data_IF_580027889918
#
_entry.id   IF_580027889918
#
_cell.length_a   1.000
_cell.length_b   1.000
_cell.length_c   1.000
_cell.angle_alpha   90.00
_cell.angle_beta   90.00
_cell.angle_gamma   90.00
#
_symmetry.space_group_name_H-M   'P 1'
#
loop_
_entity.id
_entity.type
_entity.pdbx_description
1 polymer ?
#
# COMPACT_ATOMS: atom_id res chain seq x y z
N UNK A 1 22.55 -25.03 -6.39
CA UNK A 1 23.66 -25.13 -5.05
C UNK A 1 24.29 -23.59 -4.94
N UNK A 2 24.33 -23.69 -3.69
CA UNK A 2 24.43 -22.53 -3.09
C UNK A 2 25.74 -21.80 -2.24
N UNK A 3 26.76 -22.99 -2.84
CA UNK A 3 28.30 -22.85 -2.15
C UNK A 3 28.78 -22.67 -3.74
N UNK A 4 30.17 -21.76 -3.32
CA UNK A 4 30.97 -21.37 -4.20
C UNK A 4 31.66 -22.71 -4.78
N UNK A 5 32.90 -22.69 -5.50
CA UNK A 5 33.57 -23.77 -5.57
C UNK A 5 34.59 -24.29 -4.41
N UNK A 6 34.75 -22.25 -3.78
CA UNK A 6 35.90 -22.69 -2.30
C UNK A 6 34.94 -23.48 -1.50
N UNK A 7 33.33 -23.56 -1.47
CA UNK A 7 32.61 -24.13 -0.16
C UNK A 7 32.19 -23.31 0.71
N UNK A 8 32.64 -21.32 0.43
CA UNK A 8 31.82 -20.34 0.83
C UNK A 8 30.58 -20.04 0.88
N UNK A 9 28.98 -19.75 1.44
CA UNK A 9 28.40 -19.29 1.10
C UNK A 9 28.50 -18.32 0.08
N UNK A 10 27.76 -18.59 -1.14
CA UNK A 10 27.38 -17.02 -2.39
C UNK A 10 26.99 -16.66 -2.11
N UNK A 11 27.36 -14.77 -2.21
CA UNK A 11 26.62 -13.89 -1.96
C UNK A 11 25.56 -13.79 -3.26
N UNK A 12 24.53 -14.06 -2.36
CA UNK A 12 22.76 -13.31 -3.39
C UNK A 12 22.67 -12.37 -3.60
N UNK A 13 22.89 -12.15 -5.30
CA UNK A 13 22.33 -10.34 -5.46
C UNK A 13 20.46 -10.90 -5.73
N UNK A 14 20.07 -9.84 -4.51
CA UNK A 14 18.74 -9.71 -4.76
C UNK A 14 18.32 -8.58 -5.61
N UNK A 15 17.65 -9.95 -6.81
CA UNK A 15 17.33 -8.95 -8.34
C UNK A 15 15.72 -8.73 -7.88
N UNK A 16 15.11 -9.35 -7.40
CA UNK A 16 13.47 -8.71 -6.97
C UNK A 16 12.90 -7.71 -5.85
N UNK A 17 14.03 -7.18 -5.49
CA UNK A 17 13.65 -5.88 -4.22
C UNK A 17 12.87 -5.13 -4.57
N UNK A 18 11.64 -4.46 -4.47
CA UNK A 18 10.79 -3.41 -4.40
C UNK A 18 10.77 -2.55 -3.98
N UNK A 19 10.93 -1.28 -4.01
CA UNK A 19 10.33 -0.26 -2.92
C UNK A 19 9.25 -0.09 -2.86
N UNK A 20 8.69 0.13 -1.80
CA UNK A 20 7.48 0.48 -1.54
C UNK A 20 7.51 1.07 -0.46
N UNK A 21 7.49 2.28 -0.11
CA UNK A 21 8.32 3.76 0.73
C UNK A 21 6.41 3.39 1.66
N UNK A 22 5.54 3.32 0.85
CA UNK A 22 3.97 3.24 1.30
C UNK A 22 3.73 2.37 2.86
N UNK A 23 4.61 1.46 3.33
CA UNK A 23 4.08 0.67 4.45
C UNK A 23 5.31 1.32 5.73
N UNK A 24 6.07 2.43 4.82
CA UNK A 24 6.52 3.10 5.88
C UNK A 24 5.86 4.65 6.60
N UNK A 25 5.11 4.96 5.76
CA UNK A 25 4.30 6.68 5.56
C UNK A 25 3.03 6.17 6.63
N UNK A 26 2.67 4.69 6.56
CA UNK A 26 1.06 4.32 7.26
C UNK A 26 1.56 4.56 8.68
N UNK A 27 0.30 4.85 9.02
CA UNK A 27 0.48 5.13 10.54
C UNK A 27 -0.61 3.84 11.19
N UNK A 28 -0.15 2.68 12.06
CA UNK A 28 -0.58 1.93 12.45
C UNK A 28 -1.10 2.03 14.01
N UNK A 29 -2.67 1.56 14.11
CA UNK A 29 -3.15 1.60 14.95
C UNK A 29 -3.94 0.29 15.41
N UNK A 30 -3.91 -0.14 16.61
CA UNK A 30 -4.80 -1.30 17.19
C UNK A 30 -6.25 -1.76 16.58
N UNK A 31 -7.09 -2.55 16.38
CA UNK A 31 -8.28 -2.59 15.65
C UNK A 31 -8.96 -2.38 17.54
N UNK A 32 -9.97 -2.45 17.03
CA UNK A 32 -11.32 -2.36 18.53
C UNK A 32 -11.45 -3.68 18.10
N UNK A 33 -12.09 -4.69 17.19
CA UNK A 33 -12.55 -6.30 17.36
C UNK A 33 -11.36 -6.98 17.21
N UNK A 34 -11.24 -8.19 17.20
CA UNK A 34 -10.40 -9.19 17.39
C UNK A 34 -9.88 -9.42 15.89
N UNK A 35 -11.29 -9.22 14.82
CA UNK A 35 -10.63 -9.53 13.00
C UNK A 35 -10.99 -8.53 12.88
N UNK A 36 -11.21 -7.14 12.90
CA UNK A 36 -10.97 -5.92 12.01
C UNK A 36 -10.81 -4.61 13.23
N UNK A 37 -11.29 -3.28 12.16
CA UNK A 37 -11.78 -2.55 13.08
C UNK A 37 -13.25 -1.95 12.79
N UNK A 38 -13.99 -1.63 13.78
CA UNK A 38 -15.42 -0.95 13.32
C UNK A 38 -15.70 0.72 13.45
N UNK A 39 -15.98 1.23 12.48
CA UNK A 39 -15.63 3.07 12.40
C UNK A 39 -16.89 3.01 12.43
N UNK A 40 -18.03 4.21 13.21
CA UNK A 40 -18.94 4.87 12.79
C UNK A 40 -18.65 6.53 12.14
N UNK A 41 -19.60 6.40 11.00
CA UNK A 41 -19.20 7.34 9.75
C UNK A 41 -20.39 8.47 9.93
N UNK A 42 -20.10 9.77 10.21
CA UNK A 42 -21.14 10.95 9.95
C UNK A 42 -21.80 10.77 8.45
N UNK A 43 -22.67 10.14 7.84
CA UNK A 43 -22.84 10.33 6.62
C UNK A 43 -24.05 11.70 6.30
N UNK A 44 -25.00 12.68 7.09
CA UNK A 44 -25.42 13.58 6.93
C UNK A 44 -25.51 14.40 8.00
N UNK A 45 -25.73 15.64 7.86
CA UNK A 45 -25.53 16.84 8.51
C UNK A 45 -27.06 17.44 8.79
N UNK A 46 -27.01 17.80 10.15
CA UNK A 46 -28.87 18.58 10.27
C UNK A 46 -28.37 19.90 9.45
N UNK A 47 -30.19 19.91 8.73
CA UNK A 47 -29.77 21.02 8.29
C UNK A 47 -30.52 22.42 8.56
N UNK A 48 -29.39 22.99 9.55
CA UNK A 48 -30.34 24.26 10.26
C UNK A 48 -31.29 25.47 9.32
N UNK A 49 -32.42 25.95 10.18
CA UNK A 49 -33.03 26.99 9.10
C UNK A 49 -33.30 28.46 10.10
N UNK A 50 -33.24 29.50 9.01
CA UNK A 50 -33.56 30.61 9.30
C UNK A 50 -34.72 31.24 9.72
N UNK A 51 -35.21 31.34 11.09
CA UNK A 51 -36.42 31.73 12.31
C UNK A 51 -36.67 33.30 11.92
N UNK A 52 -37.53 33.32 11.77
CA UNK A 52 -38.40 34.70 11.66
C UNK A 52 -38.80 34.74 12.79
N UNK A 53 -39.19 36.51 13.35
CA UNK A 53 -39.75 36.58 15.04
C UNK A 53 -41.38 35.63 15.26
N UNK A 54 -41.40 35.27 16.23
CA UNK A 54 -42.63 34.29 16.24
C UNK A 54 -42.78 32.98 15.09
N UNK A 55 -41.85 33.13 14.38
CA UNK A 55 -41.73 31.39 13.55
C UNK A 55 -41.11 30.07 14.69
N UNK A 56 -41.74 29.26 14.27
CA UNK A 56 -41.73 27.80 14.49
C UNK A 56 -39.69 27.23 13.84
N UNK A 57 -39.03 25.88 14.64
CA UNK A 57 -38.03 25.51 13.74
C UNK A 57 -38.39 24.00 13.65
N UNK A 58 -38.14 23.82 12.80
CA UNK A 58 -38.62 22.23 12.87
C UNK A 58 -36.99 21.38 13.23
N UNK A 59 -37.23 20.46 14.27
CA UNK A 59 -35.88 19.40 15.09
C UNK A 59 -35.32 18.78 13.58
N UNK A 60 -33.78 18.51 13.58
CA UNK A 60 -33.54 18.27 12.48
C UNK A 60 -32.32 16.87 13.08
N UNK A 61 -31.95 16.15 12.49
CA UNK A 61 -30.99 15.42 13.43
C UNK A 61 -29.60 15.01 12.73
N UNK A 62 -28.59 14.50 12.74
CA UNK A 62 -27.81 13.82 11.84
C UNK A 62 -27.77 12.49 11.44
N UNK A 63 -26.82 11.49 11.00
CA UNK A 63 -27.46 10.43 10.42
C UNK A 63 -26.23 9.74 10.72
N UNK A 64 -25.78 8.38 10.80
CA UNK A 64 -24.76 7.68 10.87
C UNK A 64 -24.53 6.47 10.36
N UNK A 65 -23.27 5.94 9.82
CA UNK A 65 -23.44 4.59 9.43
C UNK A 65 -22.42 4.13 10.06
N UNK A 66 -22.31 2.95 10.09
CA UNK A 66 -21.26 2.04 10.79
C UNK A 66 -20.25 0.87 10.14
N UNK A 67 -19.11 1.21 9.49
CA UNK A 67 -18.53 0.53 7.97
C UNK A 67 -17.56 -0.31 9.48
N UNK A 68 -17.16 -1.62 9.14
CA UNK A 68 -16.40 -2.52 9.70
C UNK A 68 -15.21 -3.04 8.68
N UNK A 69 -14.09 -2.64 8.41
CA UNK A 69 -13.19 -3.18 8.01
C UNK A 69 -12.36 -4.36 8.81
N UNK A 70 -12.23 -5.46 8.14
CA UNK A 70 -11.40 -7.02 8.18
C UNK A 70 -9.76 -6.54 8.38
N UNK A 71 -9.28 -7.62 9.33
CA UNK A 71 -8.03 -7.88 9.10
C UNK A 71 -7.99 -9.45 8.09
N UNK A 72 -6.66 -9.36 7.20
CA UNK A 72 -6.02 -10.08 6.85
C UNK A 72 -4.81 -10.91 7.45
N UNK A 73 -4.80 -12.39 7.46
CA UNK A 73 -3.58 -13.43 8.24
C UNK A 73 -2.33 -13.47 6.72
N UNK A 74 -1.15 -12.79 7.26
CA UNK A 74 -0.18 -13.06 6.06
C UNK A 74 0.75 -14.10 6.63
N UNK A 75 1.04 -15.02 6.01
CA UNK A 75 1.67 -16.06 6.90
C UNK A 75 3.32 -16.49 5.83
N UNK A 76 4.28 -16.94 6.51
CA UNK A 76 4.69 -17.84 5.82
C UNK A 76 5.56 -18.41 6.41
N UNK A 77 6.14 -19.40 6.00
CA UNK A 77 7.32 -20.40 6.55
C UNK A 77 8.53 -20.59 6.00
N UNK A 78 9.66 -20.50 6.44
CA UNK A 78 10.88 -20.30 5.84
C UNK A 78 11.40 -21.67 6.46
N UNK A 79 11.87 -23.07 5.51
CA UNK A 79 12.36 -24.29 5.68
C UNK A 79 13.47 -24.24 5.12
N UNK A 80 14.34 -25.06 5.81
CA UNK A 80 15.86 -24.87 5.47
C UNK A 80 16.19 -26.38 5.93
N UNK A 81 17.31 -27.15 5.04
CA UNK A 81 17.21 -28.41 5.24
C UNK A 81 18.36 -28.03 6.29
N UNK A 82 18.61 -29.12 6.97
CA UNK A 82 19.38 -29.28 8.09
C UNK A 82 20.55 -29.35 7.70
N UNK A 83 21.29 -30.14 6.77
CA UNK A 83 22.62 -30.70 6.37
C UNK A 83 22.75 -30.12 5.40
N UNK A 84 21.85 -29.04 4.77
CA UNK A 84 22.79 -27.91 4.15
C UNK A 84 22.77 -26.80 4.79
N UNK A 85 22.45 -26.46 5.39
CA UNK A 85 21.99 -25.41 6.94
C UNK A 85 24.09 -25.36 7.59
N UNK A 86 24.07 -26.56 7.96
CA UNK A 86 25.31 -27.00 8.75
C UNK A 86 26.31 -27.14 8.22
N UNK A 87 26.42 -27.02 6.66
CA UNK A 87 27.73 -27.65 5.67
C UNK A 87 28.71 -25.77 5.84
N UNK A 88 29.31 -26.45 6.46
CA UNK A 88 30.61 -25.24 6.49
C UNK A 88 30.53 -24.35 8.15
N UNK A 89 29.52 -25.21 8.70
CA UNK A 89 29.55 -24.79 10.10
C UNK A 89 29.17 -23.13 9.96
N UNK A 90 28.47 -22.60 9.30
CA UNK A 90 27.89 -21.00 9.09
C UNK A 90 26.19 -21.22 8.59
N UNK A 91 26.09 -22.16 9.60
CA UNK A 91 23.91 -22.17 9.92
C UNK A 91 23.38 -20.88 10.18
N UNK A 92 23.72 -20.10 10.83
CA UNK A 92 23.32 -18.87 11.18
C UNK A 92 23.03 -17.64 9.95
N UNK A 93 23.99 -17.52 9.33
CA UNK A 93 24.18 -16.56 7.65
C UNK A 93 23.40 -17.30 6.38
N UNK A 94 23.20 -19.32 6.87
CA UNK A 94 22.30 -19.27 5.95
C UNK A 94 20.95 -19.49 5.84
N UNK A 95 20.76 -19.43 7.29
CA UNK A 95 19.27 -19.01 7.69
C UNK A 95 18.96 -17.98 6.91
N UNK A 96 19.97 -16.50 7.88
CA UNK A 96 19.17 -15.42 7.33
C UNK A 96 19.25 -14.78 5.73
N UNK A 97 19.99 -15.26 5.16
CA UNK A 97 19.82 -15.44 3.48
C UNK A 97 18.63 -16.15 3.18
N UNK A 98 17.91 -16.93 3.45
CA UNK A 98 16.63 -17.40 3.16
C UNK A 98 15.67 -16.90 4.16
N UNK A 99 15.78 -16.30 5.18
CA UNK A 99 14.60 -15.30 5.95
C UNK A 99 14.88 -14.34 4.97
N UNK A 100 15.49 -13.40 4.98
CA UNK A 100 15.37 -12.38 3.83
C UNK A 100 14.95 -12.46 2.80
N UNK A 101 14.61 -13.64 1.80
CA UNK A 101 13.92 -13.87 0.77
C UNK A 101 12.25 -13.89 1.07
N UNK A 102 12.17 -14.55 2.40
CA UNK A 102 10.41 -14.32 2.78
C UNK A 102 10.16 -13.26 2.93
N UNK A 103 10.94 -12.48 3.78
CA UNK A 103 10.50 -11.26 4.37
C UNK A 103 10.23 -9.97 3.28
N UNK A 104 11.38 -10.27 2.49
CA UNK A 104 11.28 -9.53 1.15
C UNK A 104 9.43 -9.77 0.91
N UNK A 105 9.26 -10.91 0.24
CA UNK A 105 7.94 -11.64 -0.45
C UNK A 105 6.84 -11.08 0.36
N UNK A 106 6.91 -10.97 1.64
CA UNK A 106 5.76 -10.52 2.44
C UNK A 106 5.51 -9.26 2.75
N UNK A 107 6.45 -8.26 2.26
CA UNK A 107 6.30 -6.96 2.46
C UNK A 107 5.56 -6.71 0.99
N UNK A 108 6.51 -7.52 -0.37
CA UNK A 108 5.67 -7.39 -1.52
C UNK A 108 4.45 -7.81 -1.74
N UNK A 109 3.57 -9.26 -0.97
CA UNK A 109 2.73 -9.20 -1.24
C UNK A 109 1.52 -8.30 -0.32
N UNK A 110 2.18 -7.80 1.04
CA UNK A 110 1.11 -6.82 1.40
C UNK A 110 1.21 -5.38 1.22
N UNK A 111 1.80 -4.96 0.61
CA UNK A 111 1.76 -3.52 -0.35
C UNK A 111 1.20 -4.16 -1.62
N UNK A 112 1.07 -5.34 -2.37
CA UNK A 112 0.20 -5.35 -3.28
C UNK A 112 -1.14 -5.62 -3.23
N UNK A 113 -1.65 -6.18 -1.59
CA UNK A 113 -3.10 -5.88 -1.02
C UNK A 113 -3.17 -5.00 -0.42
N UNK A 114 -2.47 -3.75 0.08
CA UNK A 114 -3.07 -2.57 0.43
C UNK A 114 -3.48 -2.03 -0.64
N UNK A 115 -3.09 -2.06 -1.65
CA UNK A 115 -3.87 -1.45 -3.32
C UNK A 115 -4.86 -1.94 -3.73
N UNK A 116 -4.44 -3.64 -4.00
CA UNK A 116 -5.75 -4.51 -5.03
C UNK A 116 -5.86 -5.41 -4.13
N UNK A 117 -6.06 -5.51 -3.16
CA UNK A 117 -6.52 -6.48 -1.91
C UNK A 117 -8.22 -6.56 -2.46
N UNK A 118 -9.02 -7.56 -2.45
CA UNK A 118 -10.72 -7.40 -2.32
C UNK A 118 -10.95 -8.77 -1.90
N UNK A 119 -11.48 -8.61 -0.14
CA UNK A 119 -12.37 -9.40 0.12
C UNK A 119 -13.50 -10.41 -0.25
N UNK A 120 -13.76 -9.48 -1.24
CA UNK A 120 -14.86 -9.98 -2.12
C UNK A 120 -14.53 -11.13 -2.91
N UNK A 121 -13.16 -10.79 -3.35
CA UNK A 121 -12.64 -12.21 -4.19
C UNK A 121 -11.69 -12.91 -3.88
N UNK A 122 -11.36 -12.47 -2.60
CA UNK A 122 -9.84 -13.36 -1.49
C UNK A 122 -10.91 -12.87 -0.09
N UNK A 123 -11.42 -13.58 0.63
CA UNK A 123 -12.19 -13.62 1.54
C UNK A 123 -11.06 -13.74 2.85
N UNK A 124 -9.51 -14.72 2.67
CA UNK A 124 -8.20 -14.56 3.47
C UNK A 124 -7.81 -12.74 3.75
N UNK A 125 -7.96 -12.43 2.34
CA UNK A 125 -7.19 -10.94 2.79
C UNK A 125 -8.10 -9.66 2.91
N UNK A 126 -7.25 -8.43 3.25
CA UNK A 126 -8.29 -7.32 3.35
C UNK A 126 -8.34 -6.49 1.61
N UNK A 127 -9.64 -5.79 2.11
CA UNK A 127 -9.83 -4.67 1.20
C UNK A 127 -9.29 -3.57 1.49
N UNK A 128 -8.63 -3.45 -0.04
CA UNK A 128 -7.46 -2.40 -0.79
C UNK A 128 -7.97 -1.13 -0.84
N UNK A 129 -7.19 -0.35 -1.23
CA UNK A 129 -7.56 0.94 -1.86
C UNK A 129 -8.54 0.92 -3.24
N UNK A 130 -7.94 0.42 -4.34
CA UNK A 130 -8.59 -0.08 -5.33
C UNK A 130 -9.76 -0.14 -5.57
N UNK A 131 -10.18 -1.20 -4.61
CA UNK A 131 -11.59 -1.60 -4.73
C UNK A 131 -12.91 -0.64 -4.48
N UNK A 132 -11.96 0.36 -3.60
CA UNK A 132 -12.75 1.17 -2.68
C UNK A 132 -13.09 2.47 -3.43
N UNK A 133 -12.19 2.65 -4.86
CA UNK A 133 -12.02 3.41 -5.80
C UNK A 133 -11.76 2.92 -7.09
N UNK A 134 -13.29 2.35 -7.35
CA UNK A 134 -13.24 1.72 -8.68
C UNK A 134 -14.35 1.97 -9.47
N UNK A 135 -15.21 2.93 -9.18
CA UNK A 135 -16.54 3.81 -10.48
C UNK A 135 -16.68 5.16 -10.37
N UNK A 136 -16.57 5.93 -11.47
CA UNK A 136 -16.38 6.96 -11.83
C UNK A 136 -18.13 7.62 -11.48
N UNK A 137 -18.90 6.61 -11.44
CA UNK A 137 -20.58 6.95 -10.33
C UNK A 137 -20.48 6.92 -9.37
N UNK A 138 -19.92 6.39 -8.50
CA UNK A 138 -19.74 6.22 -6.87
C UNK A 138 -20.16 7.25 -6.06
N UNK A 139 -20.32 7.44 -4.63
CA UNK A 139 -20.46 8.71 -3.95
C UNK A 139 -19.29 9.66 -3.82
N UNK A 140 -17.74 8.96 -3.90
CA UNK A 140 -16.56 9.13 -3.77
C UNK A 140 -15.97 9.17 -5.18
N UNK A 141 -17.05 9.08 -6.35
CA UNK A 141 -16.29 9.60 -7.37
C UNK A 141 -15.30 10.92 -7.63
N UNK A 142 -16.23 11.97 -7.20
CA UNK A 142 -15.35 13.55 -7.16
C UNK A 142 -13.59 13.13 -6.15
N UNK A 143 -13.35 11.92 -5.76
CA UNK A 143 -12.03 11.68 -5.44
C UNK A 143 -11.27 10.71 -6.52
N UNK A 144 -12.13 9.95 -7.37
CA UNK A 144 -11.42 9.78 -8.69
C UNK A 144 -10.99 10.57 -9.86
N UNK A 145 -9.75 10.66 -10.23
CA UNK A 145 -9.15 11.35 -11.42
C UNK A 145 -9.62 10.84 -12.70
N UNK A 146 -9.96 10.80 -13.61
CA UNK A 146 -10.01 10.06 -15.30
C UNK A 146 -9.01 10.88 -15.58
N UNK A 147 -7.70 10.15 -16.36
CA UNK A 147 -6.77 10.37 -16.77
C UNK A 147 -7.05 10.61 -17.99
N UNK A 148 -7.59 9.73 -18.67
CA UNK A 148 -7.26 9.66 -19.79
C UNK A 148 -8.69 8.89 -20.35
N UNK A 149 -9.34 9.31 -21.27
CA UNK A 149 -10.64 8.30 -22.05
C UNK A 149 -10.50 7.34 -22.60
N UNK A 150 -9.34 7.29 -23.13
CA UNK A 150 -8.85 6.07 -24.20
C UNK A 150 -8.83 4.85 -23.13
N UNK A 151 -8.87 3.68 -24.17
CA UNK A 151 -9.10 2.22 -24.07
C UNK A 151 -7.60 1.26 -24.46
N UNK A 152 -6.74 1.78 -23.54
CA UNK A 152 -5.99 1.29 -23.45
C UNK A 152 -5.18 -0.27 -22.48
N UNK A 153 -3.97 -0.75 -22.96
CA UNK A 153 -4.15 -1.93 -22.31
C UNK A 153 -3.10 -2.03 -20.87
N UNK A 154 -2.16 -0.71 -20.46
CA UNK A 154 -1.34 -0.73 -20.22
C UNK A 154 -1.42 0.85 -19.19
N UNK A 155 -2.72 0.58 -18.23
CA UNK A 155 -2.84 1.63 -17.29
C UNK A 155 -2.97 1.50 -16.27
N UNK A 156 -2.64 2.69 -15.27
CA UNK A 156 -1.61 2.84 -14.02
C UNK A 156 -2.42 3.61 -13.33
N UNK A 157 -2.17 3.50 -12.14
CA UNK A 157 -2.60 5.04 -11.03
C UNK A 157 -1.99 5.67 -10.52
N UNK A 158 -1.84 6.95 -10.20
CA UNK A 158 -1.19 7.80 -8.48
C UNK A 158 -2.41 7.83 -7.96
N UNK A 159 -1.69 7.67 -6.80
CA UNK A 159 -2.36 8.07 -5.27
C UNK A 159 -1.53 9.11 -4.34
N UNK A 160 -2.58 9.92 -3.92
CA UNK A 160 -2.89 10.75 -3.03
C UNK A 160 -3.17 10.64 -1.87
N UNK A 161 -2.10 9.82 -0.92
CA UNK A 161 -3.02 9.50 0.46
C UNK A 161 -2.75 10.16 1.63
N UNK A 162 -3.35 10.70 2.44
CA UNK A 162 -3.37 11.21 3.56
C UNK A 162 -3.39 10.66 4.67
N UNK A 163 -2.12 9.78 5.10
CA UNK A 163 -2.09 9.04 6.54
C UNK A 163 -2.24 9.51 7.68
N UNK A 164 -3.58 8.99 8.85
CA UNK A 164 -3.44 9.91 9.88
C UNK A 164 -5.06 9.17 10.69
N UNK A 165 -4.84 9.16 11.84
CA UNK A 165 -6.15 8.51 12.91
C UNK A 165 -7.59 9.02 12.53
N UNK A 166 -7.64 9.97 11.78
CA UNK A 166 -8.98 10.64 11.65
C UNK A 166 -9.33 10.72 9.99
N UNK A 167 -8.07 9.82 8.86
CA UNK A 167 -8.37 9.97 7.74
C UNK A 167 -8.21 8.77 7.52
N UNK A 168 -7.06 7.59 7.68
CA UNK A 168 -6.79 6.40 6.91
C UNK A 168 -5.59 5.63 7.34
N UNK A 169 -5.25 4.61 7.77
CA UNK A 169 -4.65 4.16 8.79
C UNK A 169 -4.61 2.61 8.74
N UNK A 170 -3.58 1.81 8.92
CA UNK A 170 -3.69 0.24 9.17
C UNK A 170 -3.92 -0.12 10.03
N UNK A 171 -4.69 -1.50 10.53
CA UNK A 171 -4.59 -1.82 11.65
C UNK A 171 -4.05 -3.11 12.04
N UNK A 172 -4.25 -3.48 13.18
CA UNK A 172 -3.66 -5.06 13.12
C UNK A 172 -4.80 -5.41 14.39
N UNK A 173 -5.11 -6.65 14.82
CA UNK A 173 -6.46 -7.23 15.38
C UNK A 173 -6.26 -6.68 16.50
N UNK A 174 -7.04 -6.65 17.98
CA UNK A 174 -7.10 -6.37 19.04
C UNK A 174 -6.21 -7.50 20.11
N UNK A 175 -5.32 -7.03 20.70
CA UNK A 175 -4.25 -8.21 21.62
C UNK A 175 -3.13 -8.71 20.88
N UNK A 176 -3.62 -8.00 19.43
CA UNK A 176 -2.13 -8.91 18.76
C UNK A 176 -0.69 -7.34 18.60
N UNK A 177 0.32 -8.05 18.30
CA UNK A 177 1.45 -6.65 18.10
C UNK A 177 1.52 -6.21 16.75
N UNK A 178 1.87 -4.75 16.31
CA UNK A 178 1.85 -4.80 14.86
C UNK A 178 3.15 -4.62 14.14
N UNK A 179 2.83 -4.98 13.08
CA UNK A 179 4.46 -5.62 12.68
C UNK A 179 4.72 -6.88 12.20
N UNK A 180 5.83 -7.00 11.42
CA UNK A 180 5.82 -8.52 11.28
C UNK A 180 6.36 -9.40 12.06
N UNK A 181 6.10 -10.31 12.55
CA UNK A 181 5.74 -11.24 13.69
C UNK A 181 6.94 -12.65 13.23
N UNK A 182 8.36 -12.48 14.03
CA UNK A 182 9.08 -13.82 13.58
C UNK A 182 8.97 -14.57 14.96
N UNK A 183 9.08 -16.09 14.60
CA UNK A 183 8.51 -16.84 15.44
C UNK A 183 10.02 -18.26 14.95
N UNK A 184 11.57 -18.37 15.47
CA UNK A 184 12.34 -19.48 15.10
C UNK A 184 11.47 -20.37 16.12
N UNK A 185 11.05 -21.49 15.04
CA UNK A 185 11.18 -22.77 15.85
C UNK A 185 11.90 -23.64 15.65
N UNK A 186 13.32 -23.50 15.90
CA UNK A 186 14.65 -24.16 15.49
C UNK A 186 13.97 -24.91 14.82
N UNK A 187 15.15 -26.72 15.24
CA UNK A 187 15.49 -27.94 14.25
C UNK A 187 13.49 -28.64 14.36
N UNK A 188 13.27 -28.93 13.42
CA UNK A 188 12.16 -29.43 13.40
C UNK A 188 12.21 -30.79 12.28
N UNK A 189 11.43 -31.83 12.19
CA UNK A 189 11.12 -32.94 11.48
C UNK A 189 10.15 -32.12 9.98
N UNK A 190 10.71 -31.79 8.79
CA UNK A 190 9.77 -31.68 7.89
C UNK A 190 9.16 -32.74 7.02
N UNK A 191 7.88 -32.74 7.08
CA UNK A 191 7.07 -34.05 6.60
C UNK A 191 6.68 -34.04 5.08
N UNK A 192 6.49 -35.31 4.28
CA UNK A 192 6.34 -35.01 2.82
C UNK A 192 6.97 -34.16 1.74
N UNK A 193 7.92 -34.10 1.96
CA UNK A 193 9.19 -33.49 1.41
C UNK A 193 9.24 -33.85 -0.14
N UNK A 194 8.70 -35.05 -0.17
CA UNK A 194 9.33 -35.48 -1.43
C UNK A 194 7.63 -35.50 -2.36
N UNK A 195 7.13 -35.69 -1.34
CA UNK A 195 5.50 -35.64 -2.07
C UNK A 195 5.19 -37.12 -1.89
N UNK A 196 5.42 -37.92 -1.16
CA UNK A 196 5.77 -39.51 -1.27
C UNK A 196 5.53 -39.84 0.38
N UNK A 197 5.70 -38.86 1.16
CA UNK A 197 5.60 -38.98 2.71
C UNK A 197 6.77 -39.05 3.09
N UNK A 198 7.97 -38.80 2.35
CA UNK A 198 9.46 -38.41 3.22
C UNK A 198 9.55 -37.54 4.26
N UNK A 199 9.94 -38.00 4.55
CA UNK A 199 10.75 -36.81 5.74
C UNK A 199 12.77 -36.48 5.89
N UNK A 200 12.49 -35.04 6.09
CA UNK A 200 13.47 -34.65 6.61
C UNK A 200 14.01 -33.52 7.50
N UNK A 201 14.78 -33.79 8.40
CA UNK A 201 15.21 -32.53 9.25
C UNK A 201 15.60 -30.90 9.11
N UNK A 202 14.93 -30.49 9.40
CA UNK A 202 15.29 -28.87 8.71
C UNK A 202 15.30 -28.11 10.16
N UNK A 203 15.39 -26.15 9.92
CA UNK A 203 15.11 -25.47 10.42
C UNK A 203 14.12 -24.57 9.82
N UNK A 204 13.04 -24.48 10.74
CA UNK A 204 11.91 -23.68 10.32
C UNK A 204 12.19 -22.36 11.29
N UNK A 205 11.48 -21.10 10.61
CA UNK A 205 11.34 -19.83 10.89
C UNK A 205 9.57 -19.37 10.43
N UNK A 206 8.82 -19.29 11.08
CA UNK A 206 7.51 -18.80 10.71
C UNK A 206 7.57 -17.24 10.92
N UNK A 207 6.82 -16.73 9.54
CA UNK A 207 6.67 -15.37 9.96
C UNK A 207 5.15 -15.41 9.84
N UNK A 208 4.73 -13.93 10.50
CA UNK A 208 3.13 -13.66 10.12
C UNK A 208 2.84 -12.29 10.59
N UNK A 209 2.01 -11.95 9.81
CA UNK A 209 1.76 -10.02 10.17
C UNK A 209 0.23 -10.39 9.77
N UNK A 210 -0.42 -9.57 10.40
CA UNK A 210 -1.85 -9.25 10.88
C UNK A 210 -1.92 -8.37 10.29
N UNK A 211 -2.41 -7.81 9.39
CA UNK A 211 -2.74 -6.34 8.52
C UNK A 211 -4.15 -6.37 8.32
N UNK A 212 -4.60 -5.01 8.31
CA UNK A 212 -5.87 -4.49 7.40
C UNK A 212 -5.72 -3.27 7.29
N UNK A 213 -6.81 -2.37 6.08
CA UNK A 213 -6.77 -1.15 6.35
C UNK A 213 -8.30 -0.72 6.58
N UNK A 214 -7.67 0.84 7.31
CA UNK A 214 -9.23 1.65 7.54
C UNK A 214 -8.81 2.69 6.57
N UNK A 215 -10.47 3.11 6.04
CA UNK A 215 -10.57 4.20 5.28
C UNK A 215 -11.48 5.02 6.37
N UNK A 216 -11.06 6.00 6.78
CA UNK A 216 -12.44 6.33 7.65
C UNK A 216 -13.20 7.47 7.43
N UNK A 217 -11.73 8.27 6.42
CA UNK A 217 -12.56 9.50 5.43
C UNK A 217 -12.26 9.22 4.15
N UNK A 218 -12.94 8.66 3.28
CA UNK A 218 -12.94 8.83 1.61
C UNK A 218 -12.26 9.71 1.52
N UNK A 219 -12.40 11.38 1.46
CA UNK A 219 -12.24 12.31 1.47
C UNK A 219 -10.50 12.66 0.84
N UNK A 220 -9.73 12.01 1.88
CA UNK A 220 -8.60 12.20 2.01
C UNK A 220 -7.68 11.02 1.35
N UNK A 221 -7.87 10.55 0.30
CA UNK A 221 -7.78 9.65 -0.41
C UNK A 221 -7.83 9.94 -2.07
N UNK A 222 -7.42 10.43 -2.77
CA UNK A 222 -7.49 10.37 -4.08
C UNK A 222 -6.71 9.77 -5.15
N UNK A 223 -7.47 9.15 -5.79
CA UNK A 223 -7.26 7.59 -7.36
C UNK A 223 -7.11 9.03 -8.56
N UNK A 224 -5.58 9.06 -9.03
CA UNK A 224 -5.95 9.34 -10.61
C UNK A 224 -5.27 8.05 -11.52
N UNK A 225 -6.65 7.58 -11.64
CA UNK A 225 -6.79 6.41 -12.73
C UNK A 225 -6.55 6.81 -13.87
N UNK A 226 -6.56 5.58 -14.54
CA UNK A 226 -6.84 4.87 -16.20
C UNK A 226 -5.83 6.43 -16.96
N UNK A 227 -4.86 6.12 -16.08
CA UNK A 227 -2.78 6.36 -16.90
C UNK A 227 -2.71 5.74 -17.89
N UNK A 228 -2.81 5.99 -18.71
CA UNK A 228 -2.15 5.03 -20.50
C UNK A 228 -0.51 5.46 -20.12
N UNK A 229 0.51 4.62 -20.12
CA UNK A 229 1.73 4.93 -19.76
C UNK A 229 2.11 5.39 -21.36
N UNK A 230 1.66 4.57 -22.50
CA UNK A 230 2.18 4.82 -24.10
C UNK A 230 1.36 5.81 -24.41
N UNK A 231 0.42 6.78 -23.91
CA UNK A 231 0.28 7.82 -24.27
C UNK A 231 1.08 8.83 -23.49
N UNK A 232 1.86 8.56 -22.50
CA UNK A 232 3.01 9.74 -21.90
C UNK A 232 4.65 9.99 -22.81
N UNK A 233 4.47 9.19 -24.15
CA UNK A 233 5.53 9.18 -25.03
C UNK A 233 5.86 10.99 -25.54
N UNK A 234 4.62 11.62 -24.84
CA UNK A 234 4.82 12.70 -25.40
C UNK A 234 5.09 14.14 -24.42
N UNK A 235 5.90 15.38 -24.44
CA UNK A 235 5.73 16.17 -23.48
C UNK A 235 4.81 16.72 -23.47
N UNK A 236 3.44 16.79 -24.39
CA UNK A 236 2.17 17.72 -23.71
C UNK A 236 1.34 16.60 -22.92
N UNK A 237 1.99 15.46 -22.69
CA UNK A 237 0.95 14.49 -21.86
C UNK A 237 1.90 14.42 -21.02
N UNK A 238 2.65 14.45 -20.95
CA UNK A 238 3.74 14.74 -19.37
C UNK A 238 3.49 15.58 -18.78
N UNK A 239 2.61 16.50 -19.04
CA UNK A 239 2.27 18.00 -18.26
C UNK A 239 0.63 17.45 -17.96
N UNK A 240 0.27 16.72 -18.54
CA UNK A 240 -1.24 16.23 -17.64
C UNK A 240 -0.79 15.66 -16.96
N UNK A 241 0.16 15.09 -16.40
CA UNK A 241 0.47 14.15 -14.93
C UNK A 241 0.48 15.63 -13.74
N UNK A 242 1.34 16.69 -13.95
CA UNK A 242 1.73 17.25 -13.20
C UNK A 242 -0.11 18.48 -12.74
N UNK A 243 -0.87 18.99 -13.88
CA UNK A 243 -1.87 19.03 -13.76
C UNK A 243 -2.90 17.75 -12.70
N UNK A 244 -2.77 16.57 -13.05
CA UNK A 244 -3.89 15.56 -12.47
C UNK A 244 -3.23 15.78 -11.12
N UNK A 245 -2.16 15.58 -10.51
CA UNK A 245 -1.48 16.25 -9.41
C UNK A 245 -2.15 17.23 -8.26
N UNK A 246 -2.27 18.59 -9.03
CA UNK A 246 -2.67 20.01 -8.79
C UNK A 246 -4.45 19.80 -8.72
N UNK A 247 -5.01 19.12 -9.30
CA UNK A 247 -6.49 18.56 -9.13
C UNK A 247 -6.45 17.64 -8.03
N UNK A 248 -5.54 17.08 -7.41
CA UNK A 248 -5.90 15.79 -6.77
C UNK A 248 -5.52 16.42 -5.23
N UNK A 249 -4.65 17.41 -5.48
CA UNK A 249 -4.23 18.06 -3.83
C UNK A 249 -5.66 18.96 -3.62
N UNK A 250 -6.00 19.94 -4.11
CA UNK A 250 -6.98 20.65 -4.59
C UNK A 250 -8.24 19.57 -4.01
N UNK A 251 -8.54 18.29 -4.25
CA UNK A 251 -9.24 17.79 -3.86
C UNK A 251 -9.45 17.34 -2.28
N UNK A 252 -8.11 17.68 -1.49
CA UNK A 252 -8.21 17.00 -0.34
C UNK A 252 -8.62 18.79 0.64
N UNK A 253 -9.96 18.05 1.31
CA UNK A 253 -10.14 19.13 1.95
C UNK A 253 -8.98 19.78 3.48
N UNK A 254 -8.32 18.71 3.85
CA UNK A 254 -6.77 19.66 4.73
C UNK A 254 -5.95 18.81 4.55
N UNK A 255 -4.42 19.37 4.67
CA UNK A 255 -3.84 18.47 4.91
C UNK A 255 -3.26 18.25 6.67
N UNK A 256 -3.73 19.23 7.27
CA UNK A 256 -3.52 18.95 8.50
C UNK A 256 -3.58 17.90 9.52
N UNK A 257 -4.69 17.39 9.07
CA UNK A 257 -5.10 15.78 9.56
C UNK A 257 -3.80 14.53 9.53
N UNK A 258 -3.04 14.81 9.09
CA UNK A 258 -2.43 13.64 8.54
C UNK A 258 -0.50 13.63 7.93
N UNK A 259 -0.23 12.47 7.59
CA UNK A 259 0.86 12.57 6.21
C UNK A 259 0.28 12.64 5.16
N UNK A 260 0.33 13.06 4.33
CA UNK A 260 0.16 13.67 2.98
C UNK A 260 1.23 12.99 2.08
N UNK A 261 0.87 11.99 1.07
CA UNK A 261 2.22 11.52 0.42
C UNK A 261 1.36 11.13 -0.81
N UNK A 262 2.00 11.71 -1.90
CA UNK A 262 1.94 11.05 -3.51
C UNK A 262 2.64 9.32 -3.65
N UNK A 263 1.76 8.52 -4.01
CA UNK A 263 2.27 6.84 -4.37
C UNK A 263 2.58 7.06 -5.62
N UNK A 264 3.24 6.46 -6.56
CA UNK A 264 3.53 6.18 -7.99
C UNK A 264 4.48 5.02 -7.85
N UNK A 265 4.28 4.41 -9.37
CA UNK A 265 5.25 3.50 -9.76
C UNK A 265 6.26 4.47 -10.23
N UNK A 266 7.30 3.07 -10.71
CA UNK A 266 8.76 3.75 -11.30
C UNK A 266 8.88 4.30 -12.51
N UNK A 267 7.67 3.44 -13.32
CA UNK A 267 7.24 4.37 -14.47
C UNK A 267 6.99 5.74 -14.71
N UNK A 268 5.83 5.89 -13.81
CA UNK A 268 5.14 7.41 -14.14
C UNK A 268 6.08 7.96 -12.84
N UNK A 269 7.13 8.04 -12.11
CA UNK A 269 8.02 8.52 -11.61
C UNK A 269 9.61 9.10 -12.53
N UNK A 270 9.66 8.06 -13.29
CA UNK A 270 11.21 8.78 -14.40
C UNK A 270 9.88 9.34 -15.61
N UNK A 271 8.94 9.27 -15.79
CA UNK A 271 8.01 10.29 -16.93
C UNK A 271 7.68 11.30 -16.36
N UNK A 272 7.45 11.27 -14.98
CA UNK A 272 7.45 13.11 -14.19
C UNK A 272 8.73 13.31 -14.32
N UNK A 273 9.86 13.41 -13.77
CA UNK A 273 11.00 13.27 -14.17
C UNK A 273 11.53 14.05 -14.96
N UNK A 274 11.33 13.28 -16.07
CA UNK A 274 11.91 13.70 -17.99
C UNK A 274 10.83 14.86 -18.24
N UNK A 275 9.95 15.00 -18.17
CA UNK A 275 9.13 15.87 -18.31
C UNK A 275 9.07 17.00 -17.66
N UNK A 276 9.76 17.25 -16.61
CA UNK A 276 10.17 18.46 -15.85
C UNK A 276 11.47 19.18 -16.18
N UNK A 277 12.72 18.15 -16.58
CA UNK A 277 13.63 18.51 -17.07
C UNK A 277 13.73 19.39 -18.40
N UNK A 278 12.67 19.21 -19.16
CA UNK A 278 12.52 19.57 -20.01
C UNK A 278 11.41 21.08 -20.08
N UNK A 279 11.30 21.61 -18.84
CA UNK A 279 11.09 22.75 -18.58
C UNK A 279 11.36 24.40 -17.10
N UNK A 280 11.30 25.05 -17.73
CA UNK A 280 12.08 25.76 -16.80
C UNK A 280 11.34 26.38 -15.32
N UNK A 281 9.49 25.92 -15.34
CA UNK A 281 9.25 26.09 -14.74
C UNK A 281 8.60 25.02 -13.52
N UNK A 282 8.99 24.30 -12.46
CA UNK A 282 8.60 23.03 -12.12
C UNK A 282 8.09 23.46 -11.04
N UNK A 283 6.84 22.66 -10.50
CA UNK A 283 6.20 22.71 -9.22
C UNK A 283 7.10 21.26 -8.12
N UNK A 284 7.98 20.75 -8.85
CA UNK A 284 8.81 20.23 -8.11
C UNK A 284 10.00 20.33 -7.66
N UNK A 285 10.41 20.53 -6.16
CA UNK A 285 11.19 21.02 -5.95
C UNK A 285 12.47 19.40 -5.22
N UNK A 286 13.41 19.69 -4.35
CA UNK A 286 13.80 18.73 -3.85
C UNK A 286 14.26 19.37 -2.67
N UNK A 287 13.85 18.42 -1.66
CA UNK A 287 14.39 18.81 0.11
C UNK A 287 15.20 17.85 0.42
N UNK A 288 15.83 18.34 1.23
CA UNK A 288 17.01 17.58 1.64
C UNK A 288 16.31 17.47 3.63
N UNK A 289 15.78 15.48 3.73
CA UNK A 289 15.03 15.54 5.09
C UNK A 289 16.10 14.09 5.38
N UNK A 290 16.80 14.41 6.62
CA UNK A 290 18.13 13.45 7.05
C UNK A 290 19.09 13.09 6.27
N UNK A 291 19.49 14.52 5.04
CA UNK A 291 20.43 13.80 4.44
C UNK A 291 20.58 13.14 3.33
N UNK A 292 19.00 13.00 2.80
CA UNK A 292 18.43 12.42 1.85
C UNK A 292 17.57 13.24 0.96
N UNK A 293 17.74 13.27 -0.45
CA UNK A 293 17.30 13.46 -1.45
C UNK A 293 15.62 13.66 -1.67
N UNK A 294 14.62 13.70 -1.39
CA UNK A 294 13.01 13.81 -1.05
C UNK A 294 12.65 14.41 -2.48
N UNK A 295 12.08 13.93 -3.53
CA UNK A 295 11.02 14.61 -4.82
C UNK A 295 10.13 15.36 -4.09
N UNK A 296 9.72 16.42 -3.72
CA UNK A 296 8.44 16.87 -3.64
C UNK A 296 7.46 17.51 -4.73
N UNK A 297 6.26 17.61 -4.18
CA UNK A 297 5.23 18.27 -5.08
C UNK A 297 4.20 18.89 -4.10
N UNK A 298 4.43 20.46 -4.16
CA UNK A 298 3.84 21.65 -3.22
C UNK A 298 3.97 20.96 -2.26
N UNK A 299 5.38 20.62 -1.72
CA UNK A 299 5.87 20.38 -0.01
C UNK A 299 5.10 18.94 -0.12
N UNK A 300 4.14 18.24 -0.98
CA UNK A 300 3.85 17.19 -0.22
C UNK A 300 5.13 16.01 -1.90
N UNK A 301 5.19 14.95 -0.32
CA UNK A 301 6.34 13.64 -1.05
C UNK A 301 5.99 13.20 -2.02
N UNK A 302 6.78 12.57 -2.88
CA UNK A 302 6.65 11.46 -4.29
C UNK A 302 7.03 10.36 -3.46
N UNK A 303 6.73 9.78 -3.35
CA UNK A 303 6.86 8.41 -2.71
C UNK A 303 6.99 7.26 -4.33
N UNK A 304 7.82 6.29 -4.13
CA UNK A 304 8.14 5.46 -4.98
C UNK A 304 7.22 3.93 -4.41
N UNK A 305 6.48 3.08 -5.61
CA UNK A 305 5.57 1.75 -4.77
C UNK A 305 5.37 1.07 -5.91
N UNK A 306 6.27 0.17 -5.92
CA UNK A 306 6.87 -0.90 -6.98
C UNK A 306 5.60 -2.01 -7.17
N UNK A 307 4.37 -2.02 -6.19
CA UNK A 307 3.23 -2.31 -6.21
C UNK A 307 2.32 -2.02 -7.15
N UNK A 308 2.67 -1.08 -7.29
CA UNK A 308 1.54 -0.35 -8.62
C UNK A 308 1.95 -0.56 -9.93
N UNK A 309 0.94 -1.82 -10.48
CA UNK A 309 1.23 -2.14 -11.70
C UNK A 309 0.63 -1.55 -12.60
N UNK A 310 1.02 -1.89 -14.16
CA UNK A 310 0.93 -0.86 -15.52
C UNK A 310 0.12 -2.07 -15.56
N UNK A 311 -0.82 -2.42 -15.54
CA UNK A 311 -1.88 -3.52 -16.68
C UNK A 311 -2.99 -3.60 -15.52
N UNK A 312 -3.51 -2.06 -14.79
CA UNK A 312 -4.87 -2.14 -14.17
C UNK A 312 -6.06 -2.27 -15.00
N UNK A 313 -7.07 -2.74 -14.22
CA UNK A 313 -8.70 -2.49 -15.20
C UNK A 313 -8.61 -1.35 -15.11
N UNK A 314 -9.35 -0.63 -16.35
CA UNK A 314 -9.93 0.45 -16.10
C UNK A 314 -11.43 0.48 -15.71
N UNK A 315 -10.97 1.88 -14.83
CA UNK A 315 -11.96 2.53 -14.04
C UNK A 315 -13.19 3.36 -14.47
N UNK A 316 -14.45 2.68 -14.34
CA UNK A 316 -15.75 3.07 -15.45
C UNK A 316 -16.91 3.84 -14.27
#
# INVERSE_FOLDING_TARGET
>A
KRLDPDGKIDTIVELLNQSNEVLTDMSWVEGNLPTGHKTTVRTGLPTPTWRKLYGGVQPTKSTTAQITDSCGMLEAYAEVDKALADLNGNTAAFRLSEDAAHIEGIAQEHASTLFYGNEGTEPEAFTGLAPRYNSLSAQNADNIIDAFSGSGGDLTSIWLCVWGPQTGFGIYPKGSQAGLQMSDKGQVTIENVDGAGGRMEGYRTHYRWDAGLVVRDWRYFVRIANIDISELGTIANTKNLVNWMVQASERIPSFGKGRAAFYMNRTLREKLRLGILERVSSNLTWETVEGKRVMTFDDIPVRRTDALINTETRVQ
#
